data_IF_826965646182
#
_entry.id   IF_826965646182
#
_cell.length_a   1.000
_cell.length_b   1.000
_cell.length_c   1.000
_cell.angle_alpha   90.00
_cell.angle_beta   90.00
_cell.angle_gamma   90.00
#
_symmetry.space_group_name_H-M   'P 1'
#
loop_
_entity.id
_entity.type
_entity.pdbx_description
1 polymer ?
#
# COMPACT_ATOMS: atom_id res chain seq x y z
N UNK A 1 -9.57 -24.47 47.33
CA UNK A 1 -9.06 -24.02 46.69
C UNK A 1 -9.38 -24.18 45.09
N UNK A 2 -9.82 -23.49 44.17
CA UNK A 2 -10.25 -23.72 42.96
C UNK A 2 -11.09 -22.86 42.20
N UNK A 3 -10.38 -21.37 42.36
CA UNK A 3 -11.79 -20.84 41.48
C UNK A 3 -10.79 -20.72 40.26
N UNK A 4 -11.65 -21.62 39.40
CA UNK A 4 -11.14 -21.63 37.43
C UNK A 4 -10.64 -19.92 37.20
N UNK A 5 -9.96 -19.55 36.58
CA UNK A 5 -9.12 -18.40 36.06
C UNK A 5 -10.09 -18.30 34.71
N UNK A 6 -11.44 -17.78 34.96
CA UNK A 6 -12.28 -17.25 34.28
C UNK A 6 -11.36 -16.10 32.93
N UNK A 7 -11.62 -17.10 31.83
CA UNK A 7 -10.83 -16.38 30.56
C UNK A 7 -11.62 -15.39 30.61
N UNK A 8 -10.67 -14.11 30.23
CA UNK A 8 -10.87 -12.95 29.54
C UNK A 8 -11.45 -12.80 28.30
N UNK A 9 -12.65 -12.81 27.98
CA UNK A 9 -13.60 -12.88 26.93
C UNK A 9 -13.33 -11.56 25.91
N UNK A 10 -12.77 -12.11 25.26
CA UNK A 10 -12.77 -10.83 23.62
C UNK A 10 -13.89 -10.50 23.32
N UNK A 11 -14.23 -9.21 23.69
CA UNK A 11 -15.91 -8.78 23.09
C UNK A 11 -15.37 -8.30 21.27
N UNK A 12 -15.91 -9.09 20.54
CA UNK A 12 -16.40 -9.08 19.01
C UNK A 12 -17.10 -8.03 18.88
N UNK A 13 -16.46 -6.91 18.25
CA UNK A 13 -17.16 -5.83 18.04
C UNK A 13 -17.23 -5.63 15.97
N UNK A 14 -18.55 -5.27 15.31
CA UNK A 14 -18.55 -5.25 13.66
C UNK A 14 -18.78 -3.52 13.65
N UNK A 15 -18.16 -3.76 12.50
CA UNK A 15 -17.70 -2.67 11.89
C UNK A 15 -19.10 -1.26 11.76
N UNK A 16 -18.21 0.15 11.87
CA UNK A 16 -19.65 1.31 11.55
C UNK A 16 -20.02 1.38 12.99
N UNK A 17 -19.55 0.53 14.09
CA UNK A 17 -20.28 1.13 15.22
C UNK A 17 -18.87 2.11 16.36
N UNK A 18 -18.14 2.45 15.45
CA UNK A 18 -17.15 2.86 16.69
C UNK A 18 -16.45 4.81 16.24
N UNK A 19 -17.82 5.57 15.85
CA UNK A 19 -17.46 6.68 15.89
C UNK A 19 -17.34 7.55 17.13
N UNK A 20 -17.97 6.86 17.90
CA UNK A 20 -17.13 7.28 19.63
C UNK A 20 -16.94 6.05 20.63
N UNK A 21 -16.76 4.91 20.10
CA UNK A 21 -16.51 3.58 21.32
C UNK A 21 -17.58 3.76 22.78
N UNK A 22 -19.36 4.21 22.26
CA UNK A 22 -20.40 4.25 22.77
C UNK A 22 -21.01 3.49 21.78
N UNK A 23 -21.80 2.48 22.38
CA UNK A 23 -22.63 2.07 22.09
C UNK A 23 -24.35 2.41 22.91
N UNK A 24 -25.72 2.47 21.80
CA UNK A 24 -26.85 3.04 22.56
C UNK A 24 -27.14 1.35 22.95
N UNK A 25 -27.77 1.65 23.93
CA UNK A 25 -28.26 0.74 25.16
C UNK A 25 -29.58 -0.02 24.43
N UNK A 26 -29.68 -1.34 24.03
CA UNK A 26 -31.27 -1.87 23.34
C UNK A 26 -31.59 -2.08 24.65
N UNK A 27 -32.66 -1.61 25.14
CA UNK A 27 -33.71 -1.15 26.04
C UNK A 27 -35.19 -1.66 25.18
N UNK A 28 -35.55 -2.74 25.05
CA UNK A 28 -36.86 -2.77 23.62
C UNK A 28 -37.95 -2.74 24.30
N UNK A 29 -38.33 -2.73 25.72
CA UNK A 29 -39.37 -2.71 26.43
C UNK A 29 -39.79 -1.83 27.77
N UNK A 30 -38.84 -1.13 28.33
CA UNK A 30 -38.56 -0.52 29.72
C UNK A 30 -37.72 0.40 29.52
N UNK A 31 -37.96 1.94 29.65
CA UNK A 31 -36.96 2.88 29.64
C UNK A 31 -35.62 3.59 30.88
N UNK A 32 -35.76 2.45 32.16
CA UNK A 32 -34.70 2.73 32.99
C UNK A 32 -34.19 2.06 33.26
N UNK A 33 -33.74 0.64 32.70
CA UNK A 33 -33.00 -0.34 33.27
C UNK A 33 -31.93 -1.02 32.38
N UNK A 34 -30.96 -0.25 32.11
CA UNK A 34 -29.37 -0.67 31.36
C UNK A 34 -28.77 -0.19 32.08
N UNK A 35 -27.66 -0.74 32.19
CA UNK A 35 -26.24 -0.53 33.04
C UNK A 35 -26.72 0.41 33.90
N UNK A 36 -27.71 0.57 35.06
CA UNK A 36 -27.32 -1.07 35.59
C UNK A 36 -28.07 -2.18 35.78
N UNK A 37 -27.63 -3.05 35.56
CA UNK A 37 -28.42 -4.78 35.99
C UNK A 37 -27.66 -5.76 36.69
N UNK A 38 -28.36 -7.03 37.78
CA UNK A 38 -28.94 -6.57 39.03
C UNK A 38 -28.36 -7.61 40.02
N UNK A 39 -27.04 -7.66 40.11
CA UNK A 39 -26.11 -8.47 40.97
C UNK A 39 -25.18 -7.86 42.35
N UNK A 40 -24.96 -6.54 41.75
CA UNK A 40 -24.68 -5.69 43.31
C UNK A 40 -23.29 -5.75 43.72
N UNK A 41 -22.24 -6.42 42.44
CA UNK A 41 -21.25 -6.64 42.72
C UNK A 41 -20.20 -5.93 41.94
N UNK A 42 -20.02 -4.71 42.25
CA UNK A 42 -18.59 -3.98 41.79
C UNK A 42 -17.34 -4.96 41.31
N UNK A 43 -17.25 -5.23 40.29
CA UNK A 43 -15.67 -5.92 39.60
C UNK A 43 -15.50 -4.35 39.13
N UNK A 44 -14.07 -4.47 38.87
CA UNK A 44 -13.39 -3.40 38.33
C UNK A 44 -13.74 -3.33 36.62
N UNK A 45 -14.46 -2.42 36.17
CA UNK A 45 -14.89 -2.46 34.69
C UNK A 45 -13.45 -3.28 34.07
N UNK A 46 -14.20 -4.53 33.32
CA UNK A 46 -13.25 -5.82 32.61
C UNK A 46 -12.05 -4.62 31.71
N UNK A 47 -11.05 -4.58 31.79
CA UNK A 47 -10.46 -3.63 30.67
C UNK A 47 -10.18 -4.81 29.65
N UNK A 48 -11.21 -5.20 29.28
CA UNK A 48 -11.64 -6.29 27.81
C UNK A 48 -10.64 -5.25 26.74
N UNK A 49 -9.46 -5.94 25.68
CA UNK A 49 -9.18 -5.43 24.77
C UNK A 49 -10.33 -5.58 23.65
N UNK A 50 -11.10 -4.49 23.23
CA UNK A 50 -11.92 -4.31 22.56
C UNK A 50 -11.41 -5.05 21.01
N UNK A 51 -11.46 -5.81 20.59
CA UNK A 51 -11.10 -6.31 18.94
C UNK A 51 -12.32 -5.79 18.22
N UNK A 52 -11.99 -4.73 16.97
CA UNK A 52 -12.91 -4.69 16.04
C UNK A 52 -12.84 -6.27 15.36
N UNK A 53 -13.96 -7.52 14.59
CA UNK A 53 -13.72 -8.15 14.03
C UNK A 53 -14.56 -7.95 12.72
N UNK A 54 -13.83 -6.98 11.69
CA UNK A 54 -14.03 -6.53 10.44
C UNK A 54 -13.96 -7.81 9.94
N UNK A 55 -15.07 -7.93 8.77
CA UNK A 55 -14.68 -8.97 7.16
C UNK A 55 -14.48 -7.44 6.38
N UNK A 56 -13.21 -7.37 5.55
CA UNK A 56 -12.83 -6.51 5.09
C UNK A 56 -12.83 -6.75 3.33
N UNK A 57 -13.96 -5.68 2.74
CA UNK A 57 -14.06 -5.72 1.26
C UNK A 57 -12.56 -5.82 0.91
N UNK A 58 -13.05 -6.48 -0.49
CA UNK A 58 -11.76 -6.37 -1.46
C UNK A 58 -10.80 -5.06 -1.67
N UNK A 59 -9.62 -5.42 -1.30
CA UNK A 59 -8.74 -4.30 -1.23
C UNK A 59 -8.35 -3.28 0.04
N UNK A 60 -8.67 -3.53 1.09
CA UNK A 60 -8.90 -3.17 2.31
C UNK A 60 -8.43 -4.11 3.38
N UNK A 61 -7.52 -3.84 4.56
CA UNK A 61 -6.77 -4.40 5.43
C UNK A 61 -6.86 -3.26 6.87
N UNK A 62 -6.46 -4.42 7.96
CA UNK A 62 -6.47 -3.87 9.23
C UNK A 62 -8.02 -4.25 10.13
N UNK A 63 -7.73 -3.90 11.16
CA UNK A 63 -9.17 -4.42 12.35
C UNK A 63 -10.36 -4.05 12.10
N UNK A 64 -10.30 -2.85 11.48
CA UNK A 64 -11.47 -2.05 11.05
C UNK A 64 -11.69 -1.48 9.89
N UNK A 65 -10.68 -2.67 9.06
CA UNK A 65 -10.99 -1.91 7.24
C UNK A 65 -10.37 -0.54 6.85
N UNK A 66 -9.03 0.25 7.70
CA UNK A 66 -8.93 1.28 8.12
C UNK A 66 -7.67 1.54 6.80
N UNK A 67 -6.86 0.59 6.67
CA UNK A 67 -5.95 0.47 5.78
C UNK A 67 -6.32 0.05 4.28
N UNK A 68 -5.37 -0.08 3.24
CA UNK A 68 -5.63 -0.55 1.95
C UNK A 68 -4.58 -1.78 1.93
N UNK A 69 -4.94 -3.16 1.92
CA UNK A 69 -4.19 -4.24 1.54
C UNK A 69 -3.34 -4.17 0.52
N UNK A 70 -2.53 -4.54 0.54
CA UNK A 70 -0.89 -4.65 0.02
C UNK A 70 -1.29 -5.13 -1.50
N UNK A 71 -1.02 -4.12 -2.53
CA UNK A 71 -1.45 -4.07 -3.75
C UNK A 71 -2.53 -2.59 -3.99
N UNK A 72 -2.50 -2.46 -2.90
CA UNK A 72 -3.63 -1.33 -3.44
C UNK A 72 -3.36 0.01 -2.31
N UNK A 73 -3.91 1.19 -3.33
CA UNK A 73 -3.52 2.55 -2.44
C UNK A 73 -4.75 3.64 -2.73
N UNK A 74 -5.17 4.33 -1.65
CA UNK A 74 -5.83 5.41 -1.52
C UNK A 74 -6.04 5.97 -2.72
N UNK A 75 -7.34 6.48 -3.01
CA UNK A 75 -7.46 7.45 -3.99
C UNK A 75 -9.10 7.78 -3.73
N UNK A 76 -8.97 9.83 -4.04
CA UNK A 76 -10.09 10.37 -3.31
C UNK A 76 -10.67 10.77 -4.90
N UNK A 77 -11.77 9.63 -4.43
CA UNK A 77 -13.27 9.92 -5.50
C UNK A 77 -14.08 11.14 -4.91
N UNK A 78 -14.48 12.47 -5.07
CA UNK A 78 -15.29 13.65 -4.61
C UNK A 78 -14.89 13.56 -3.30
N UNK A 79 -15.99 13.41 -1.89
CA UNK A 79 -15.90 13.35 -0.55
C UNK A 79 -14.97 12.27 -0.48
N UNK A 80 -14.87 10.91 -1.05
CA UNK A 80 -14.70 9.49 -0.57
C UNK A 80 -13.70 9.36 -0.63
N UNK A 81 -12.45 8.56 0.35
CA UNK A 81 -11.45 7.88 -0.02
C UNK A 81 -11.70 6.76 -0.14
N UNK A 82 -11.18 5.70 -1.36
CA UNK A 82 -11.25 4.44 -1.43
C UNK A 82 -9.85 4.04 -1.89
N UNK A 83 -9.65 2.32 -1.27
CA UNK A 83 -8.50 1.44 -2.08
C UNK A 83 -8.72 0.84 -3.57
N UNK A 84 -7.83 1.17 -4.31
CA UNK A 84 -8.05 1.17 -5.40
C UNK A 84 -6.65 -0.12 -6.03
N UNK A 85 -6.78 -0.56 -6.69
CA UNK A 85 -5.57 -1.51 -7.07
C UNK A 85 -4.28 -0.43 -7.35
N UNK A 86 -3.15 -0.95 -7.16
CA UNK A 86 -2.01 -0.33 -7.77
C UNK A 86 -1.99 -0.66 -8.78
N UNK A 87 -1.47 1.31 -9.92
CA UNK A 87 -1.32 0.86 -11.53
C UNK A 87 0.70 1.15 -11.85
N UNK A 88 1.06 -0.61 -11.68
CA UNK A 88 2.48 -0.29 -12.13
C UNK A 88 2.96 -0.78 -13.50
N UNK A 89 2.22 -0.49 -14.51
CA UNK A 89 2.16 -1.30 -15.85
C UNK A 89 3.15 -2.51 -15.53
N UNK A 90 2.74 -3.53 -14.96
CA UNK A 90 3.12 -5.19 -14.92
C UNK A 90 4.73 -5.25 -14.64
N UNK A 91 4.84 -4.42 -13.91
CA UNK A 91 5.85 -4.22 -13.56
C UNK A 91 6.59 -4.24 -12.02
N UNK A 92 5.46 -3.83 -11.48
CA UNK A 92 5.56 -4.40 -9.96
C UNK A 92 3.79 -4.51 -9.88
N UNK A 93 3.47 -5.36 -8.41
CA UNK A 93 2.29 -5.83 -7.86
C UNK A 93 2.03 -4.48 -6.39
N UNK A 94 3.05 -4.08 -5.88
CA UNK A 94 3.59 -3.29 -5.19
C UNK A 94 3.39 -1.93 -4.67
N UNK A 95 2.48 -1.43 -4.38
CA UNK A 95 2.62 0.57 -4.03
C UNK A 95 2.99 0.88 -3.03
N UNK A 96 3.07 1.94 -2.59
CA UNK A 96 3.16 2.35 -1.25
C UNK A 96 1.62 3.11 -1.18
N UNK A 97 0.41 3.16 -0.20
CA UNK A 97 -0.45 2.68 -0.07
C UNK A 97 -0.83 4.38 0.04
N UNK A 98 -0.54 5.35 0.31
CA UNK A 98 -1.02 6.65 0.01
C UNK A 98 -0.39 7.09 -0.83
N UNK A 99 1.10 7.12 -1.28
CA UNK A 99 1.24 8.44 -1.85
C UNK A 99 1.23 7.64 -3.91
N UNK A 100 0.72 6.15 -3.40
CA UNK A 100 0.59 5.40 -4.68
C UNK A 100 2.50 5.33 -5.43
N UNK A 101 3.32 5.14 -5.26
CA UNK A 101 4.76 4.83 -5.83
C UNK A 101 5.03 3.41 -5.91
N UNK A 102 5.08 2.87 -6.60
CA UNK A 102 5.51 1.88 -7.33
C UNK A 102 6.47 0.86 -6.80
N UNK A 103 6.82 0.11 -6.16
CA UNK A 103 8.45 -0.54 -5.91
C UNK A 103 8.66 -1.35 -7.40
N UNK A 104 9.14 -0.37 -8.84
CA UNK A 104 9.37 -0.84 -9.62
C UNK A 104 10.73 -1.50 -9.62
N UNK A 105 10.00 -2.91 -10.82
CA UNK A 105 11.09 -3.80 -11.17
C UNK A 105 11.89 -3.60 -12.62
N UNK A 106 12.45 -4.98 -12.91
CA UNK A 106 13.10 -4.75 -14.37
C UNK A 106 13.63 -3.74 -15.02
N UNK A 107 14.28 -2.68 -14.07
CA UNK A 107 14.80 -1.44 -14.33
C UNK A 107 14.09 -0.59 -14.78
N UNK A 108 12.96 -0.30 -14.45
CA UNK A 108 12.00 0.23 -14.58
C UNK A 108 12.01 1.52 -13.35
N UNK A 109 11.45 2.71 -13.94
CA UNK A 109 11.10 3.51 -12.74
C UNK A 109 9.92 4.80 -12.98
N UNK A 110 9.65 5.57 -12.29
CA UNK A 110 8.74 6.47 -12.25
C UNK A 110 7.60 6.44 -11.39
N UNK A 111 6.78 7.05 -11.17
CA UNK A 111 5.73 6.81 -9.86
C UNK A 111 5.03 4.85 -10.53
N UNK A 112 4.66 5.18 -11.58
CA UNK A 112 3.95 3.66 -12.14
C UNK A 112 4.76 2.70 -12.78
N UNK A 113 6.32 2.96 -12.48
CA UNK A 113 7.68 2.14 -13.50
C UNK A 113 6.96 2.34 -15.14
N UNK A 114 6.55 3.71 -15.14
CA UNK A 114 6.56 4.48 -16.67
C UNK A 114 7.75 4.45 -17.58
N UNK A 115 8.81 4.50 -17.21
CA UNK A 115 9.98 5.06 -17.45
C UNK A 115 10.70 3.71 -17.30
N UNK A 116 12.00 3.92 -17.85
CA UNK A 116 13.67 3.10 -17.12
C UNK A 116 14.14 3.75 -16.08
N UNK A 117 14.55 2.76 -15.35
CA UNK A 117 15.80 3.68 -14.11
C UNK A 117 16.42 4.67 -15.09
N UNK A 118 17.01 5.48 -13.88
CA UNK A 118 18.11 6.38 -14.20
C UNK A 118 19.22 5.46 -14.54
N UNK A 119 20.19 5.44 -15.47
CA UNK A 119 21.33 4.28 -15.78
C UNK A 119 20.91 3.15 -16.51
N UNK A 120 19.23 3.40 -17.08
CA UNK A 120 18.84 2.30 -18.60
C UNK A 120 17.85 3.36 -19.78
N UNK A 121 17.58 2.91 -20.61
CA UNK A 121 17.00 3.38 -21.79
C UNK A 121 16.29 1.86 -22.59
N UNK A 122 15.13 1.98 -23.15
CA UNK A 122 13.84 1.67 -24.06
C UNK A 122 12.78 1.65 -23.72
N UNK A 123 11.86 0.92 -23.82
CA UNK A 123 10.72 1.06 -23.61
C UNK A 123 10.19 0.10 -21.78
N UNK A 124 9.92 1.17 -21.26
CA UNK A 124 9.54 0.29 -19.82
C UNK A 124 8.40 -0.10 -19.96
N UNK A 125 7.21 -0.26 -21.07
CA UNK A 125 6.10 -0.87 -21.09
C UNK A 125 5.87 -2.37 -22.13
N UNK A 126 7.33 -2.82 -22.43
CA UNK A 126 8.05 -3.60 -23.41
C UNK A 126 7.88 -5.00 -22.05
N UNK A 127 7.89 -6.24 -23.17
CA UNK A 127 7.76 -7.65 -22.16
C UNK A 127 8.96 -7.60 -21.66
N UNK A 128 9.07 -7.62 -19.85
CA UNK A 128 10.41 -8.12 -19.61
C UNK A 128 11.05 -9.14 -19.82
N UNK A 129 12.29 -8.49 -20.14
CA UNK A 129 13.56 -9.25 -20.72
C UNK A 129 13.55 -8.88 -22.85
N UNK A 130 12.44 -8.84 -23.00
CA UNK A 130 12.60 -8.37 -24.29
C UNK A 130 14.15 -7.47 -24.44
N UNK A 131 14.18 -7.24 -26.24
CA UNK A 131 14.94 -6.39 -26.56
C UNK A 131 14.70 -5.50 -26.56
N UNK A 132 13.27 -5.03 -26.50
CA UNK A 132 13.12 -3.23 -26.35
C UNK A 132 13.27 -2.80 -24.66
N UNK A 133 13.12 -4.11 -23.75
CA UNK A 133 12.30 -3.65 -22.29
C UNK A 133 13.86 -3.04 -22.02
N UNK A 134 14.03 -2.16 -20.63
CA UNK A 134 14.91 -1.41 -20.34
C UNK A 134 15.96 -2.14 -20.23
N UNK A 135 16.98 -1.79 -20.83
CA UNK A 135 18.57 -1.95 -20.83
C UNK A 135 19.73 -1.16 -20.83
N UNK A 136 20.46 -2.11 -19.95
CA UNK A 136 21.48 -0.93 -19.28
C UNK A 136 22.13 -0.15 -19.93
N UNK A 137 22.90 0.98 -19.74
CA UNK A 137 23.15 2.13 -20.72
C UNK A 137 24.53 1.81 -21.19
N UNK A 138 24.98 1.51 -21.79
CA UNK A 138 26.88 1.70 -22.95
C UNK A 138 27.31 2.31 -22.48
N UNK A 139 27.07 3.22 -21.25
CA UNK A 139 27.71 4.46 -20.83
C UNK A 139 28.94 3.94 -19.58
N UNK A 140 29.56 4.94 -19.26
CA UNK A 140 30.32 4.94 -17.96
C UNK A 140 29.61 5.09 -16.88
N UNK A 141 30.33 4.60 -15.30
CA UNK A 141 29.03 4.44 -14.49
C UNK A 141 28.94 6.59 -13.96
N UNK A 142 27.97 6.66 -13.64
CA UNK A 142 27.59 7.92 -13.20
C UNK A 142 26.99 8.72 -14.61
N UNK A 143 27.05 7.56 -15.78
CA UNK A 143 26.31 8.73 -16.70
C UNK A 143 25.18 8.06 -17.14
N UNK A 144 24.03 9.41 -17.85
CA UNK A 144 23.11 8.86 -18.07
C UNK A 144 22.77 8.52 -19.75
N UNK A 145 21.58 8.03 -19.88
CA UNK A 145 21.85 8.20 -21.37
C UNK A 145 20.40 8.08 -21.88
N UNK A 146 20.35 8.47 -23.39
CA UNK A 146 18.63 8.86 -23.75
C UNK A 146 18.69 8.04 -25.32
N UNK A 147 17.65 7.85 -25.64
CA UNK A 147 17.95 6.48 -26.87
C UNK A 147 16.86 8.38 -28.10
N UNK A 148 17.89 8.49 -28.94
CA UNK A 148 17.27 8.81 -30.07
C UNK A 148 16.72 8.98 -31.45
N UNK A 149 15.67 9.63 -32.02
CA UNK A 149 15.10 9.06 -33.19
C UNK A 149 15.54 7.95 -34.19
N UNK A 150 16.98 8.14 -34.51
CA UNK A 150 17.70 7.00 -34.90
C UNK A 150 17.97 6.33 -34.09
N UNK A 151 16.85 5.39 -32.81
CA UNK A 151 17.32 4.49 -32.00
C UNK A 151 18.86 4.68 -31.70
N UNK A 152 19.61 5.06 -31.72
CA UNK A 152 21.22 5.54 -30.98
C UNK A 152 20.86 6.05 -29.73
N UNK A 153 21.66 5.47 -29.02
CA UNK A 153 21.84 5.12 -27.30
C UNK A 153 23.32 6.48 -27.41
N UNK A 154 22.85 7.37 -26.62
CA UNK A 154 23.95 8.59 -26.56
C UNK A 154 24.01 9.02 -24.82
N UNK A 155 25.27 9.12 -24.27
CA UNK A 155 25.31 9.36 -23.01
C UNK A 155 25.10 10.67 -22.74
N UNK A 156 24.80 10.69 -21.68
CA UNK A 156 23.90 12.59 -21.24
C UNK A 156 24.62 12.67 -19.52
N UNK A 157 24.59 13.84 -19.44
CA UNK A 157 25.10 14.21 -18.29
C UNK A 157 26.79 13.17 -17.71
N UNK A 158 27.80 12.87 -18.48
CA UNK A 158 29.14 12.18 -18.62
C UNK A 158 29.70 12.99 -17.18
N UNK A 159 30.48 12.05 -16.28
CA UNK A 159 31.05 12.82 -15.64
C UNK A 159 32.56 13.27 -15.90
N UNK A 160 32.81 14.20 -15.21
CA UNK A 160 33.94 15.01 -15.94
C UNK A 160 33.98 16.22 -17.25
N UNK A 161 32.63 16.29 -17.16
CA UNK A 161 32.43 17.03 -19.12
C UNK A 161 32.73 16.75 -20.16
N UNK A 162 33.03 15.19 -19.68
CA UNK A 162 32.67 14.96 -21.68
C UNK A 162 31.75 14.43 -21.82
N UNK A 163 31.74 15.56 -23.35
CA UNK A 163 30.89 14.86 -24.47
C UNK A 163 31.41 14.09 -25.55
N UNK A 164 30.72 13.16 -26.12
CA UNK A 164 31.33 11.77 -26.60
C UNK A 164 30.10 10.33 -26.86
N UNK A 165 30.07 9.96 -28.44
CA UNK A 165 29.50 8.41 -28.50
C UNK A 165 30.16 7.42 -27.65
N UNK A 166 29.40 6.65 -26.89
CA UNK A 166 29.99 5.54 -26.85
C UNK A 166 30.11 4.76 -27.66
N UNK A 167 31.25 4.58 -28.47
CA UNK A 167 31.68 3.53 -29.41
C UNK A 167 32.21 2.12 -28.50
N UNK A 168 30.94 1.36 -28.49
CA UNK A 168 31.10 0.18 -28.08
C UNK A 168 32.61 -0.42 -29.73
N UNK A 169 33.37 -0.26 -29.52
CA UNK A 169 33.95 -0.74 -30.29
C UNK A 169 34.27 -2.41 -30.16
N UNK A 170 33.47 -3.84 -31.29
CA UNK A 170 34.62 -3.90 -31.56
C UNK A 170 35.34 -5.01 -32.75
#
# INVERSE_FOLDING_TARGET
>A
MNYSLIDKKTLDIGCAQNHKGEFDCLCRERPNDCPFCVSGLWKDPQKEFRKEICQCPQGYTGASCERCMLGYRRETIGESTICIPCTCNNNSDICDPETGKCECRHNTGGLFCDRCADGYYGNALAPPGSKEACQSCPCPIGAKCVETLLKAVVCVDCPNNRTGKSTSSL
#
